data_IF_921467793455
#
_entry.id   IF_921467793455
#
_cell.length_a   1.000
_cell.length_b   1.000
_cell.length_c   1.000
_cell.angle_alpha   90.00
_cell.angle_beta   90.00
_cell.angle_gamma   90.00
#
_symmetry.space_group_name_H-M   'P 1'
#
loop_
_entity.id
_entity.type
_entity.pdbx_description
1 polymer ?
#
# COMPACT_ATOMS: atom_id res chain seq x y z
N UNK A 1 17.15 -28.44 14.10
CA UNK A 1 16.36 -27.10 14.39
C UNK A 1 15.44 -26.57 13.80
N UNK A 2 14.64 -26.54 14.55
CA UNK A 2 13.03 -25.81 12.45
C UNK A 2 13.03 -24.54 13.17
N UNK A 3 13.93 -23.78 11.96
CA UNK A 3 13.51 -22.26 12.29
C UNK A 3 12.06 -21.86 11.67
N UNK A 4 11.26 -22.22 12.78
CA UNK A 4 9.60 -22.12 12.10
C UNK A 4 9.86 -20.14 11.99
N UNK A 5 10.43 -19.66 10.35
CA UNK A 5 10.25 -18.02 10.17
C UNK A 5 8.94 -17.85 10.10
N UNK A 6 8.65 -17.13 10.93
CA UNK A 6 6.97 -17.06 11.06
C UNK A 6 6.66 -15.85 9.72
N UNK A 7 5.65 -16.58 9.25
CA UNK A 7 4.91 -16.53 7.80
C UNK A 7 4.41 -15.06 7.46
N UNK A 8 4.64 -14.28 8.78
CA UNK A 8 4.12 -12.89 8.92
C UNK A 8 4.71 -11.33 8.48
N UNK A 9 6.20 -11.58 8.54
CA UNK A 9 7.32 -10.33 8.40
C UNK A 9 7.57 -10.54 7.36
N UNK A 10 7.74 -9.36 6.69
CA UNK A 10 8.62 -8.94 5.45
C UNK A 10 9.95 -8.55 5.50
N UNK A 11 11.19 -7.86 5.28
CA UNK A 11 12.16 -7.61 5.65
C UNK A 11 12.75 -7.04 4.48
N UNK A 12 13.36 -5.41 4.62
CA UNK A 12 14.11 -5.14 3.50
C UNK A 12 14.76 -3.84 4.19
N UNK A 13 15.72 -3.42 3.20
CA UNK A 13 17.24 -2.88 3.40
C UNK A 13 16.80 -1.81 2.73
N UNK A 14 17.19 -0.77 3.04
CA UNK A 14 17.22 0.86 2.31
C UNK A 14 18.58 1.40 2.31
N UNK A 15 19.26 2.20 1.48
CA UNK A 15 20.68 2.79 1.58
C UNK A 15 20.04 3.99 2.45
N UNK A 16 21.22 4.55 3.13
CA UNK A 16 21.09 5.98 3.74
C UNK A 16 20.37 7.24 2.79
N UNK A 17 20.59 7.46 1.54
CA UNK A 17 19.65 8.27 0.67
C UNK A 17 18.15 7.75 0.66
N UNK A 18 17.96 6.77 0.07
CA UNK A 18 16.67 6.09 0.16
C UNK A 18 15.90 5.88 1.03
N UNK A 19 16.37 5.75 2.00
CA UNK A 19 15.87 6.21 3.25
C UNK A 19 15.47 7.63 3.45
N UNK A 20 16.17 8.37 3.49
CA UNK A 20 16.09 10.46 3.89
C UNK A 20 15.02 10.26 2.65
N UNK A 21 15.13 10.24 1.82
CA UNK A 21 14.12 10.64 0.56
C UNK A 21 12.52 9.95 0.71
N UNK A 22 12.94 8.43 1.20
CA UNK A 22 11.29 8.28 1.66
C UNK A 22 10.97 8.56 2.92
N UNK A 23 12.07 9.28 3.41
CA UNK A 23 11.18 9.69 5.31
C UNK A 23 10.56 11.28 4.67
N UNK A 24 11.65 12.09 3.80
CA UNK A 24 10.76 13.46 3.68
C UNK A 24 9.70 13.40 3.23
N UNK A 25 9.46 12.09 1.81
CA UNK A 25 8.13 12.19 0.96
C UNK A 25 7.30 11.59 2.36
N UNK A 26 7.32 11.24 3.37
CA UNK A 26 6.49 10.24 3.96
C UNK A 26 6.09 11.67 4.92
N UNK A 27 7.18 12.42 5.02
CA UNK A 27 6.17 12.81 6.13
C UNK A 27 5.80 14.62 5.53
N UNK A 28 6.05 14.89 3.85
CA UNK A 28 5.20 15.90 3.20
C UNK A 28 3.88 14.92 2.67
N UNK A 29 4.08 13.94 2.62
CA UNK A 29 2.43 13.11 1.46
C UNK A 29 2.75 11.82 2.02
N UNK A 30 1.79 11.96 3.80
CA UNK A 30 1.33 10.96 4.53
C UNK A 30 0.83 9.84 4.43
N UNK A 31 -0.45 10.13 3.19
CA UNK A 31 -1.65 9.57 2.99
C UNK A 31 -1.04 8.63 1.14
N UNK A 32 -1.37 7.10 1.02
CA UNK A 32 -2.08 7.02 -0.01
C UNK A 32 -2.72 5.53 -0.08
N UNK A 33 -3.40 5.23 -1.54
CA UNK A 33 -4.26 4.39 -1.96
C UNK A 33 -3.67 3.13 -2.36
N UNK A 34 -4.05 1.98 -2.33
CA UNK A 34 -3.37 0.64 -2.66
C UNK A 34 -3.93 -0.86 -2.70
N UNK A 35 -4.88 -0.85 -4.47
CA UNK A 35 -5.76 -2.20 -4.50
C UNK A 35 -4.92 -3.50 -4.43
N UNK A 36 -5.67 -4.32 -3.53
CA UNK A 36 -5.57 -5.37 -3.42
C UNK A 36 -6.33 -6.51 -4.01
N UNK A 37 -6.20 -7.14 -5.03
CA UNK A 37 -6.57 -8.31 -5.72
C UNK A 37 -6.79 -9.56 -4.68
N UNK A 38 -7.98 -9.91 -4.51
CA UNK A 38 -8.35 -11.00 -3.94
C UNK A 38 -8.18 -12.38 -4.66
N UNK A 39 -7.80 -13.12 -4.35
CA UNK A 39 -6.73 -14.56 -5.56
C UNK A 39 -7.93 -15.23 -5.74
N UNK A 40 -8.28 -15.45 -7.14
CA UNK A 40 -9.13 -16.58 -7.27
C UNK A 40 -10.72 -16.00 -7.74
N UNK A 41 -10.53 -14.10 -7.88
CA UNK A 41 -11.60 -13.55 -8.01
C UNK A 41 -11.26 -12.66 -8.96
N UNK A 42 -12.87 -11.87 -9.37
CA UNK A 42 -12.61 -10.82 -10.15
C UNK A 42 -13.04 -9.21 -9.59
N UNK A 43 -12.57 -9.19 -8.06
CA UNK A 43 -12.43 -8.70 -6.77
C UNK A 43 -11.43 -8.26 -6.30
N UNK A 44 -11.11 -7.10 -5.46
CA UNK A 44 -10.49 -6.36 -5.33
C UNK A 44 -10.67 -5.45 -4.27
N UNK A 45 -9.93 -4.93 -3.40
CA UNK A 45 -10.07 -3.91 -2.00
C UNK A 45 -9.32 -2.98 -1.84
N UNK A 46 -9.46 -1.93 -1.49
CA UNK A 46 -8.58 -0.83 -1.23
C UNK A 46 -7.86 -0.35 -0.31
N UNK A 47 -6.95 -0.57 0.14
CA UNK A 47 -6.11 0.06 1.40
C UNK A 47 -5.80 1.18 1.52
N UNK A 48 -6.07 2.06 2.48
CA UNK A 48 -5.36 3.46 3.02
C UNK A 48 -3.85 3.08 3.60
N UNK A 49 -2.16 4.08 3.03
CA UNK A 49 -1.37 4.03 3.94
C UNK A 49 -1.70 5.05 4.55
N UNK A 50 -1.22 4.94 5.93
CA UNK A 50 -0.75 6.70 6.77
C UNK A 50 0.28 6.26 7.47
N UNK A 51 1.24 7.09 7.01
CA UNK A 51 2.39 7.85 7.89
C UNK A 51 1.89 8.32 9.07
N UNK A 52 3.09 7.67 9.95
CA UNK A 52 2.63 8.20 11.71
C UNK A 52 4.07 7.68 12.66
N UNK A 53 5.02 9.11 12.69
CA UNK A 53 6.19 8.68 12.62
C UNK A 53 7.00 7.83 12.74
N UNK A 54 7.04 6.37 13.11
CA UNK A 54 7.87 5.63 11.89
C UNK A 54 7.64 4.65 11.58
N UNK A 55 6.02 4.45 11.52
CA UNK A 55 5.24 3.84 11.49
C UNK A 55 4.27 4.02 9.82
N UNK A 56 4.23 3.18 8.62
CA UNK A 56 3.49 3.39 7.68
C UNK A 56 1.76 2.21 7.91
N UNK A 57 1.42 2.66 8.29
CA UNK A 57 -0.33 1.59 8.95
C UNK A 57 -1.27 1.56 7.04
N UNK A 58 -1.29 0.23 7.18
CA UNK A 58 -2.20 0.15 5.88
C UNK A 58 -3.65 -0.87 6.31
N UNK A 59 -4.57 0.39 5.95
CA UNK A 59 -5.89 -0.38 6.72
C UNK A 59 -6.72 -0.24 5.85
N UNK A 60 -8.17 -1.26 5.37
CA UNK A 60 -9.20 -1.23 4.55
C UNK A 60 -9.70 0.59 4.71
N UNK A 61 -9.98 0.32 3.16
CA UNK A 61 -10.53 2.16 2.85
C UNK A 61 -11.77 2.39 3.90
N UNK A 62 -12.31 1.60 3.57
CA UNK A 62 -13.79 1.27 4.29
C UNK A 62 -13.55 1.61 5.35
N UNK A 63 -13.09 0.72 6.33
CA UNK A 63 -13.01 1.18 7.87
C UNK A 63 -12.11 1.80 8.09
N UNK A 64 -11.44 3.11 7.30
CA UNK A 64 -10.26 4.01 7.74
C UNK A 64 -11.91 5.28 7.23
N UNK A 65 -12.39 5.16 6.55
CA UNK A 65 -13.69 6.26 5.69
C UNK A 65 -14.55 6.12 7.06
N UNK A 66 -14.96 4.85 8.07
CA UNK A 66 -16.15 4.93 9.11
C UNK A 66 -15.07 5.40 10.17
N UNK A 67 -14.00 5.05 10.52
CA UNK A 67 -13.20 5.59 11.40
C UNK A 67 -11.86 5.24 11.81
N UNK A 68 -11.09 6.09 11.24
CA UNK A 68 -9.72 5.86 11.21
C UNK A 68 -8.55 5.52 12.21
N UNK A 69 -9.18 6.21 13.60
CA UNK A 69 -8.78 5.85 15.05
C UNK A 69 -9.00 4.61 15.53
N UNK A 70 -9.83 3.91 14.73
CA UNK A 70 -10.76 2.57 15.22
C UNK A 70 -10.25 1.49 14.20
N UNK A 71 -9.37 1.96 12.73
CA UNK A 71 -9.58 0.79 11.94
C UNK A 71 -8.51 0.16 12.33
N UNK A 72 -9.07 -1.34 12.44
CA UNK A 72 -7.56 -2.28 12.21
C UNK A 72 -6.68 -2.35 11.05
N UNK A 73 -5.29 -2.53 11.33
CA UNK A 73 -4.29 -2.23 10.10
C UNK A 73 -4.27 -3.71 9.62
N UNK A 74 -4.12 -3.87 8.93
CA UNK A 74 -4.20 -5.19 8.04
C UNK A 74 -2.37 -5.60 7.40
N UNK A 75 -1.57 -4.24 7.65
CA UNK A 75 -0.18 -4.29 7.41
C UNK A 75 0.33 -3.44 8.27
N UNK A 76 1.67 -3.25 9.47
CA UNK A 76 2.39 -2.30 9.47
C UNK A 76 3.22 -2.21 9.18
N UNK A 77 3.94 -1.39 8.68
CA UNK A 77 5.40 -1.38 8.20
C UNK A 77 6.42 -0.23 9.31
N UNK A 78 7.16 -0.57 9.68
CA UNK A 78 8.39 0.50 10.66
C UNK A 78 9.95 0.53 10.03
N UNK A 79 10.23 1.52 10.27
CA UNK A 79 11.52 2.33 9.49
C UNK A 79 11.95 2.35 10.56
N UNK A 80 13.58 1.90 10.28
CA UNK A 80 15.07 1.47 11.91
C UNK A 80 15.90 2.65 11.08
N UNK A 81 16.29 3.33 11.37
CA UNK A 81 17.58 4.33 11.55
C UNK A 81 18.56 4.01 11.95
N UNK A 82 18.71 3.17 13.46
CA UNK A 82 19.82 3.21 14.10
C UNK A 82 21.06 2.20 13.23
N UNK A 83 21.10 1.81 11.98
CA UNK A 83 22.59 1.58 11.35
C UNK A 83 22.31 2.65 10.36
N UNK A 84 21.75 3.36 10.16
CA UNK A 84 22.45 4.76 8.99
C UNK A 84 23.85 5.21 9.80
N UNK A 85 23.96 5.51 10.98
CA UNK A 85 25.12 6.21 11.66
C UNK A 85 26.56 5.15 11.22
N UNK A 86 26.42 4.51 11.65
CA UNK A 86 27.93 3.24 11.32
C UNK A 86 27.80 2.29 10.05
N UNK A 87 26.85 2.22 9.35
CA UNK A 87 26.44 0.94 8.58
C UNK A 87 25.92 1.84 7.21
N UNK A 88 25.11 3.35 7.20
CA UNK A 88 24.96 4.02 5.97
C UNK A 88 23.74 3.40 5.14
N UNK A 89 22.78 2.11 6.19
CA UNK A 89 21.69 1.42 5.63
C UNK A 89 20.67 1.80 6.71
N UNK A 90 19.43 1.99 6.37
CA UNK A 90 18.63 1.53 7.33
C UNK A 90 17.43 0.13 6.91
N UNK A 91 16.95 -0.48 8.07
CA UNK A 91 16.24 -1.83 7.98
C UNK A 91 14.44 -1.12 8.15
N UNK A 92 13.87 -1.87 7.27
CA UNK A 92 12.24 -1.74 7.06
C UNK A 92 12.50 -3.44 8.01
N UNK A 93 11.26 -3.12 8.14
CA UNK A 93 10.13 -4.32 9.22
C UNK A 93 8.87 -4.53 8.56
N UNK A 94 8.32 -4.63 7.84
CA UNK A 94 6.70 -5.01 7.95
C UNK A 94 6.15 -6.42 8.31
N UNK A 95 4.52 -6.31 8.90
CA UNK A 95 4.12 -7.06 9.46
C UNK A 95 2.76 -7.42 9.34
N UNK A 96 2.33 -9.04 8.59
CA UNK A 96 0.80 -8.62 8.68
C UNK A 96 0.08 -9.45 9.64
N UNK A 97 -0.47 -7.94 10.24
CA UNK A 97 -1.55 -7.95 11.26
C UNK A 97 -2.71 -9.05 11.39
N UNK A 98 -3.46 -8.54 9.98
CA UNK A 98 -4.81 -9.53 9.50
C UNK A 98 -4.86 -10.35 8.52
N UNK A 99 -3.90 -11.31 8.35
CA UNK A 99 -3.55 -12.80 7.75
C UNK A 99 -4.73 -13.01 7.21
N UNK A 100 -5.91 -12.95 7.35
CA UNK A 100 -7.07 -13.32 6.64
C UNK A 100 -7.55 -12.69 5.45
N UNK A 101 -7.37 -11.44 5.30
CA UNK A 101 -7.69 -10.66 4.55
C UNK A 101 -6.53 -9.78 3.72
N UNK A 102 -5.19 -9.92 4.44
CA UNK A 102 -4.15 -9.99 3.36
C UNK A 102 -3.09 -10.91 3.69
N UNK A 103 -2.72 -11.62 2.50
CA UNK A 103 -1.58 -12.83 2.32
C UNK A 103 -0.53 -12.17 2.59
N UNK A 104 0.57 -12.86 2.88
CA UNK A 104 1.91 -12.50 2.77
C UNK A 104 2.16 -12.21 1.65
N UNK A 105 1.51 -12.86 0.47
CA UNK A 105 2.26 -12.51 -1.05
C UNK A 105 2.05 -11.36 -1.57
N UNK A 106 0.55 -11.16 -1.13
CA UNK A 106 -0.22 -9.69 -1.61
C UNK A 106 0.46 -8.92 -0.74
N UNK A 107 0.96 -8.92 0.69
CA UNK A 107 1.74 -7.73 1.39
C UNK A 107 3.21 -7.56 0.55
N UNK A 108 3.87 -8.98 0.06
CA UNK A 108 5.09 -8.32 -0.43
C UNK A 108 4.92 -7.53 -1.50
N UNK A 109 4.27 -7.71 -2.37
CA UNK A 109 3.86 -7.12 -3.53
C UNK A 109 3.12 -5.57 -2.89
N UNK A 110 2.36 -5.49 -1.95
CA UNK A 110 2.25 -4.39 -1.76
C UNK A 110 3.23 -3.41 -1.31
N UNK A 111 4.66 -3.83 -0.31
CA UNK A 111 5.27 -3.71 0.03
C UNK A 111 6.36 -2.98 -0.93
N UNK A 112 6.79 -3.59 -1.61
CA UNK A 112 7.62 -3.33 -3.64
C UNK A 112 6.88 -2.37 -4.26
N UNK A 113 5.41 -2.42 -4.23
CA UNK A 113 4.70 -1.56 -4.87
C UNK A 113 4.77 -0.04 -4.16
N UNK A 114 4.93 0.09 -2.56
CA UNK A 114 4.81 1.11 -1.60
C UNK A 114 6.81 1.52 -1.92
N UNK A 115 7.43 0.99 -1.92
CA UNK A 115 8.84 1.66 -2.49
C UNK A 115 9.12 2.51 -3.71
N UNK A 116 8.76 1.58 -4.70
CA UNK A 116 8.81 1.92 -5.91
C UNK A 116 8.31 2.80 -6.20
N UNK A 117 6.79 3.32 -5.64
CA UNK A 117 6.08 4.26 -5.93
C UNK A 117 6.59 6.23 -4.91
N UNK A 118 7.16 5.45 -3.57
CA UNK A 118 7.88 6.64 -2.87
C UNK A 118 9.24 7.06 -2.87
N UNK A 119 9.57 6.09 -3.45
CA UNK A 119 11.23 6.09 -3.88
C UNK A 119 11.76 6.79 -5.24
N UNK A 120 10.61 6.35 -6.90
CA UNK A 120 10.58 6.89 -7.48
C UNK A 120 9.98 8.42 -8.00
N UNK A 121 10.65 9.87 -8.25
CA UNK A 121 10.84 10.87 -8.23
C UNK A 121 9.00 11.09 -9.57
N UNK A 122 9.71 10.22 -10.58
CA UNK A 122 8.42 10.69 -11.36
C UNK A 122 7.02 10.06 -11.24
N UNK A 123 7.26 8.85 -10.42
CA UNK A 123 5.75 7.81 -9.12
C UNK A 123 5.64 9.10 -8.26
N UNK A 124 6.21 9.65 -7.54
CA UNK A 124 5.68 9.98 -6.31
C UNK A 124 5.19 11.38 -6.38
N UNK A 125 5.85 12.07 -7.53
CA UNK A 125 5.02 13.64 -7.96
C UNK A 125 3.61 13.14 -8.73
N UNK A 126 3.41 12.37 -9.81
CA UNK A 126 2.47 12.32 -10.33
C UNK A 126 1.24 11.94 -9.47
N UNK A 127 1.71 10.89 -8.56
CA UNK A 127 0.29 10.28 -8.15
C UNK A 127 0.39 10.41 -6.69
N UNK A 128 1.30 10.77 -5.43
CA UNK A 128 1.40 10.39 -4.36
C UNK A 128 1.32 11.95 -4.06
N UNK A 129 2.27 12.70 -4.51
CA UNK A 129 2.26 14.09 -4.28
C UNK A 129 0.61 14.95 -4.54
N UNK A 130 -0.06 14.59 -5.87
CA UNK A 130 -1.17 15.00 -6.27
C UNK A 130 -1.89 14.08 -5.36
N UNK A 131 -2.19 13.52 -4.95
CA UNK A 131 -3.13 12.72 -4.06
C UNK A 131 -3.35 13.25 -2.80
N UNK A 132 -2.36 13.90 -2.00
CA UNK A 132 -1.63 14.53 -1.23
C UNK A 132 -2.09 16.18 -0.51
N UNK A 133 -1.97 16.58 -1.84
CA UNK A 133 -1.89 18.24 -1.59
C UNK A 133 -2.73 18.56 -3.02
N UNK A 134 -2.99 17.98 -4.18
CA UNK A 134 -4.07 18.76 -5.13
C UNK A 134 -5.13 17.30 -4.95
N UNK A 135 -6.03 17.23 -3.88
CA UNK A 135 -6.79 15.66 -3.70
C UNK A 135 -7.82 16.38 -5.01
N UNK A 136 -8.15 17.87 -5.87
CA UNK A 136 -9.45 18.08 -6.62
C UNK A 136 -8.69 17.37 -7.57
N UNK A 137 -7.75 17.30 -8.32
CA UNK A 137 -7.53 16.83 -9.37
C UNK A 137 -6.84 15.56 -9.59
N UNK A 138 -6.70 15.07 -8.75
CA UNK A 138 -6.48 13.03 -8.19
C UNK A 138 -8.26 12.41 -8.35
N UNK A 139 -7.95 11.82 -9.67
CA UNK A 139 -8.92 11.13 -9.91
C UNK A 139 -8.40 9.53 -9.78
N UNK A 140 -9.15 9.19 -8.06
CA UNK A 140 -8.78 7.50 -8.12
C UNK A 140 -9.18 6.86 -8.76
N UNK A 141 -10.39 6.54 -9.06
CA UNK A 141 -11.13 5.70 -10.09
C UNK A 141 -10.07 5.48 -11.63
N UNK A 142 -9.81 6.41 -11.76
CA UNK A 142 -8.92 6.82 -13.37
C UNK A 142 -7.65 6.41 -12.73
N UNK A 143 -6.84 6.72 -11.54
CA UNK A 143 -5.93 5.85 -11.43
C UNK A 143 -5.76 4.60 -11.43
N UNK A 144 -6.71 3.61 -10.63
CA UNK A 144 -6.57 2.56 -9.97
C UNK A 144 -6.96 1.47 -11.39
N UNK A 145 -7.41 2.17 -12.39
CA UNK A 145 -7.83 1.14 -13.88
C UNK A 145 -6.87 1.43 -14.32
N UNK A 146 -6.04 2.62 -14.47
CA UNK A 146 -4.80 2.44 -15.17
C UNK A 146 -3.72 1.97 -15.16
N UNK A 147 -3.78 1.91 -13.58
CA UNK A 147 -2.30 1.18 -13.34
C UNK A 147 -2.24 -0.30 -12.18
N UNK A 148 -3.26 -0.72 -12.34
CA UNK A 148 -3.65 -2.10 -11.86
C UNK A 148 -4.66 -2.35 -12.60
N UNK A 149 -3.98 -3.51 -13.37
CA UNK A 149 -4.78 -4.30 -14.45
C UNK A 149 -6.01 -5.52 -13.96
N UNK A 150 -5.53 -6.11 -12.72
CA UNK A 150 -6.71 -6.55 -12.19
C UNK A 150 -7.98 -5.78 -11.71
N UNK A 151 -7.76 -4.29 -11.59
CA UNK A 151 -8.82 -3.11 -10.97
C UNK A 151 -9.80 -2.84 -12.75
N UNK A 152 -8.76 -2.94 -13.25
CA UNK A 152 -9.99 -2.87 -14.67
C UNK A 152 -10.38 -3.90 -15.71
N UNK A 153 -9.80 -5.44 -15.05
CA UNK A 153 -10.76 -6.72 -15.21
C UNK A 153 -12.10 -6.48 -14.32
N UNK A 154 -11.89 -6.19 -13.32
CA UNK A 154 -12.65 -6.37 -12.30
C UNK A 154 -13.93 -5.40 -12.64
N UNK A 155 -13.64 -4.30 -13.12
CA UNK A 155 -14.87 -2.96 -13.63
C UNK A 155 -15.50 -3.74 -14.99
N UNK A 156 -14.79 -4.04 -15.92
CA UNK A 156 -15.69 -4.93 -17.03
C UNK A 156 -16.16 -6.06 -16.68
N UNK A 157 -15.95 -6.59 -15.60
CA UNK A 157 -16.65 -7.74 -15.33
C UNK A 157 -18.04 -6.94 -14.79
N UNK A 158 -18.01 -6.82 -13.80
CA UNK A 158 -19.05 -6.35 -12.96
C UNK A 158 -20.09 -5.55 -13.96
N UNK A 159 -19.61 -4.89 -15.02
CA UNK A 159 -20.70 -4.33 -16.58
C UNK A 159 -21.37 -5.05 -16.98
N UNK A 160 -20.62 -6.02 -17.26
CA UNK A 160 -21.29 -7.34 -17.82
C UNK A 160 -22.43 -8.01 -17.52
N UNK A 161 -22.28 -8.07 -16.22
CA UNK A 161 -22.87 -8.78 -14.88
C UNK A 161 -24.32 -7.84 -14.85
N UNK A 162 -23.98 -6.78 -14.75
CA UNK A 162 -25.13 -5.70 -14.52
C UNK A 162 -25.87 -5.44 -15.65
N UNK A 163 -25.61 -5.62 -17.17
CA UNK A 163 -26.30 -5.82 -18.50
C UNK A 163 -27.27 -6.83 -18.79
N UNK A 164 -26.48 -7.95 -18.33
CA UNK A 164 -27.31 -9.53 -18.12
C UNK A 164 -28.35 -9.41 -16.94
N UNK A 165 -28.30 -8.65 -15.83
CA UNK A 165 -29.40 -8.80 -14.90
C UNK A 165 -30.22 -7.94 -15.03
N UNK A 166 -30.64 -6.65 -15.99
CA UNK A 166 -31.10 -6.22 -16.66
C UNK A 166 -32.25 -6.58 -18.15
N UNK A 167 -31.83 -7.97 -18.47
CA UNK A 167 -32.45 -8.61 -19.68
C UNK A 167 -33.14 -9.82 -19.15
N UNK A 168 -33.25 -10.10 -18.11
CA UNK A 168 -33.96 -11.43 -17.14
C UNK A 168 -34.85 -10.45 -16.14
#
# INVERSE_FOLDING_TARGET
MCTIIDKRYIGHVLSKDDHDTLLNRLQESKMFIWPISLKDSSRYYVLVSQYQHKHVFFTSADSFHHSANKAVPYLVMTLYDDLIWNKQIALVRSEVVDPIHLTIENARSLCEDFFSKYLKDETFDKHINVFNHFSADFDVQKYLETHYEFVKKARELNIVNAQETKKN
#
